data_IF_681614197047
#
_entry.id   IF_681614197047
#
_cell.length_a   1.000
_cell.length_b   1.000
_cell.length_c   1.000
_cell.angle_alpha   90.00
_cell.angle_beta   90.00
_cell.angle_gamma   90.00
#
_symmetry.space_group_name_H-M   'P 1'
#
loop_
_entity.id
_entity.type
_entity.pdbx_description
1 polymer ?
#
# COMPACT_ATOMS: atom_id res chain seq x y z
N UNK A 1 30.71 4.74 -12.49
CA UNK A 1 31.63 5.94 -11.73
C UNK A 1 33.00 5.77 -12.06
N UNK A 2 33.05 7.50 -11.67
CA UNK A 2 34.81 7.84 -11.90
C UNK A 2 35.63 7.32 -10.30
N UNK A 3 36.80 7.05 -10.42
CA UNK A 3 36.86 7.18 -8.60
C UNK A 3 37.10 8.43 -7.90
N UNK A 4 36.48 9.06 -8.66
CA UNK A 4 36.69 10.57 -7.38
C UNK A 4 34.79 11.10 -7.27
N UNK A 5 33.77 10.05 -7.93
CA UNK A 5 32.47 10.34 -7.72
C UNK A 5 32.45 9.11 -6.23
N UNK A 6 33.38 7.96 -6.35
CA UNK A 6 33.43 6.75 -5.86
C UNK A 6 33.22 7.59 -4.06
N UNK A 7 34.86 8.11 -4.10
CA UNK A 7 35.11 8.65 -3.10
C UNK A 7 34.28 9.54 -2.23
N UNK A 8 33.89 10.64 -3.33
CA UNK A 8 32.94 11.38 -3.06
C UNK A 8 31.29 10.55 -2.62
N UNK A 9 30.91 9.72 -2.58
CA UNK A 9 29.64 8.90 -2.68
C UNK A 9 29.66 8.22 -1.05
N UNK A 10 31.32 7.95 -0.69
CA UNK A 10 31.52 6.97 0.20
C UNK A 10 31.36 8.24 1.67
N UNK A 11 31.81 9.05 1.08
CA UNK A 11 32.42 10.50 1.77
C UNK A 11 30.59 10.60 2.41
N UNK A 12 29.95 11.07 1.45
CA UNK A 12 28.50 10.95 1.68
C UNK A 12 27.62 10.06 2.99
N UNK A 13 28.29 8.82 2.79
CA UNK A 13 27.68 8.07 3.69
C UNK A 13 28.18 8.33 4.78
N UNK A 14 29.79 8.47 4.88
CA UNK A 14 29.98 8.68 6.48
C UNK A 14 29.33 9.87 6.72
N UNK A 15 29.14 10.98 6.19
CA UNK A 15 28.42 11.91 6.61
C UNK A 15 27.04 12.29 7.10
N UNK A 16 26.36 11.26 6.82
CA UNK A 16 24.89 10.87 7.07
C UNK A 16 25.12 10.25 8.12
N UNK A 17 26.02 9.18 8.38
CA UNK A 17 26.10 8.39 9.24
C UNK A 17 27.15 9.11 10.45
N UNK A 18 27.63 10.41 10.78
CA UNK A 18 28.28 10.79 11.37
C UNK A 18 28.77 10.54 12.78
N UNK A 19 27.21 10.19 13.17
CA UNK A 19 27.16 9.52 14.93
C UNK A 19 27.72 8.13 15.17
N UNK A 20 27.82 7.37 13.97
CA UNK A 20 28.66 6.24 14.01
C UNK A 20 30.28 6.11 13.79
N UNK A 21 30.61 7.44 13.49
CA UNK A 21 32.02 7.00 13.31
C UNK A 21 32.40 6.40 12.43
N UNK A 22 32.01 6.16 11.03
CA UNK A 22 32.15 4.53 10.23
C UNK A 22 33.84 5.07 10.01
N UNK A 23 34.40 3.86 9.57
CA UNK A 23 35.76 3.97 9.00
C UNK A 23 35.41 4.28 7.40
N UNK A 24 36.00 4.34 6.43
CA UNK A 24 36.06 4.01 5.16
C UNK A 24 35.71 2.64 4.73
N UNK A 25 36.12 2.04 4.94
CA UNK A 25 35.80 0.54 4.58
C UNK A 25 34.08 0.03 4.93
N UNK A 26 33.60 0.44 6.49
CA UNK A 26 32.50 0.49 6.73
C UNK A 26 31.32 1.13 5.60
N UNK A 27 31.45 2.79 5.56
CA UNK A 27 31.10 3.52 4.53
C UNK A 27 30.82 3.11 3.09
N UNK A 28 31.95 2.34 2.94
CA UNK A 28 31.77 1.42 1.19
C UNK A 28 31.21 0.62 1.49
N UNK A 29 31.22 -0.30 2.55
CA UNK A 29 30.27 -1.80 2.07
C UNK A 29 28.11 -0.90 2.03
N UNK A 30 28.26 -0.02 3.60
CA UNK A 30 27.06 0.18 3.46
C UNK A 30 26.64 1.09 2.45
N UNK A 31 27.68 1.59 1.65
CA UNK A 31 27.06 2.15 -0.56
C UNK A 31 26.92 1.34 -0.75
N UNK A 32 27.24 -0.02 -1.19
CA UNK A 32 27.10 -0.80 -2.14
C UNK A 32 25.56 -1.43 -1.30
N UNK A 33 25.42 -2.03 0.04
CA UNK A 33 24.08 -1.97 0.66
C UNK A 33 23.23 -0.62 0.02
N UNK A 34 22.76 0.40 0.00
CA UNK A 34 22.31 1.22 -0.49
C UNK A 34 21.92 1.35 -1.68
N UNK A 35 22.92 0.87 -2.75
CA UNK A 35 22.36 0.53 -4.17
C UNK A 35 22.16 -0.12 -4.34
N UNK A 36 22.26 -1.78 -3.83
CA UNK A 36 21.58 -3.33 -4.31
C UNK A 36 20.26 -3.04 -3.22
N UNK A 37 19.90 -2.41 -2.75
CA UNK A 37 18.41 -1.61 -1.93
C UNK A 37 17.70 -1.04 -2.92
N UNK A 38 18.43 -0.07 -3.27
CA UNK A 38 17.65 0.95 -3.93
C UNK A 38 16.76 0.30 -5.70
N UNK A 39 17.81 -1.25 -5.72
CA UNK A 39 17.20 -1.82 -6.90
C UNK A 39 15.89 -2.84 -6.62
N UNK A 40 16.27 -3.47 -4.75
CA UNK A 40 15.07 -4.00 -4.32
C UNK A 40 13.75 -3.12 -4.23
N UNK A 41 13.89 -2.31 -4.04
CA UNK A 41 12.67 -1.88 -2.84
C UNK A 41 11.97 -0.30 -3.29
N UNK A 42 12.05 -0.98 -4.88
CA UNK A 42 10.54 -0.29 -5.73
C UNK A 42 9.43 -0.83 -5.50
N UNK A 43 8.91 -1.64 -4.77
CA UNK A 43 7.70 -2.29 -4.77
C UNK A 43 6.91 -3.09 -3.08
N UNK A 44 7.78 -3.94 -2.34
CA UNK A 44 7.63 -4.99 -1.89
C UNK A 44 7.68 -5.45 -0.66
N UNK A 45 9.14 -3.71 0.68
CA UNK A 45 9.06 -4.25 2.17
C UNK A 45 8.28 -3.29 2.29
N UNK A 46 8.18 -3.18 4.05
CA UNK A 46 7.24 -2.79 4.46
C UNK A 46 8.25 -1.54 5.57
N UNK A 47 8.42 -0.75 6.04
CA UNK A 47 9.37 0.48 7.06
C UNK A 47 9.99 -0.96 7.85
N UNK A 48 9.29 -1.83 8.52
CA UNK A 48 9.53 -2.51 9.83
C UNK A 48 10.32 -3.65 9.13
N UNK A 49 9.57 -4.13 7.90
CA UNK A 49 10.84 -5.27 7.11
C UNK A 49 11.94 -4.49 6.78
N UNK A 50 12.21 -3.51 6.06
CA UNK A 50 13.45 -2.86 5.49
C UNK A 50 14.04 -2.35 6.80
N UNK A 51 14.02 -1.88 8.12
CA UNK A 51 14.24 -1.53 9.05
C UNK A 51 15.12 -3.17 9.76
N UNK A 52 14.35 -3.93 9.39
CA UNK A 52 14.83 -5.38 10.36
C UNK A 52 15.72 -6.09 8.96
N UNK A 53 16.00 -5.47 7.61
CA UNK A 53 16.85 -5.94 6.91
C UNK A 53 17.76 -5.32 6.79
N UNK A 54 17.86 -3.78 7.28
CA UNK A 54 19.03 -2.77 7.30
C UNK A 54 19.75 -3.49 8.51
N UNK A 55 19.12 -3.60 9.63
CA UNK A 55 19.41 -4.16 10.50
C UNK A 55 20.37 -5.08 10.99
N UNK A 56 19.82 -6.08 10.09
CA UNK A 56 20.65 -7.48 9.79
C UNK A 56 22.22 -6.93 8.77
N UNK A 57 22.25 -5.91 7.96
CA UNK A 57 23.27 -5.75 7.43
C UNK A 57 24.26 -5.37 8.27
N UNK A 58 23.40 -4.25 8.92
CA UNK A 58 24.68 -3.32 9.63
C UNK A 58 24.85 -4.11 10.68
N UNK A 59 24.75 -5.22 11.22
CA UNK A 59 25.02 -5.82 12.57
C UNK A 59 26.25 -6.62 12.02
N UNK A 60 26.83 -6.72 10.35
CA UNK A 60 27.69 -7.34 9.63
C UNK A 60 29.06 -6.71 9.29
N UNK A 61 28.81 -4.84 9.49
CA UNK A 61 29.53 -4.12 8.87
C UNK A 61 29.85 -3.39 10.30
N UNK A 62 29.19 -2.93 11.21
CA UNK A 62 29.37 -1.88 12.59
C UNK A 62 30.15 -3.26 13.39
N UNK A 63 31.00 -2.31 14.37
CA UNK A 63 31.08 -3.41 15.29
C UNK A 63 30.28 -3.37 16.77
N UNK A 64 30.35 -4.04 17.44
CA UNK A 64 29.18 -3.80 19.15
C UNK A 64 29.22 -2.65 19.30
N UNK A 65 29.95 -1.56 19.66
CA UNK A 65 29.61 -0.30 19.95
C UNK A 65 28.73 0.55 18.98
N UNK A 66 29.16 0.38 17.75
CA UNK A 66 28.73 1.22 16.63
C UNK A 66 27.36 0.82 16.66
N UNK A 67 27.08 -0.79 16.69
CA UNK A 67 25.81 -1.07 16.34
C UNK A 67 24.79 -1.03 17.03
N UNK A 68 25.15 -1.11 18.92
CA UNK A 68 24.16 -0.39 19.51
C UNK A 68 23.75 1.41 19.42
N UNK A 69 24.77 1.76 19.45
CA UNK A 69 24.39 3.86 18.75
C UNK A 69 23.46 3.23 17.86
N UNK A 70 23.86 2.45 16.95
CA UNK A 70 22.96 2.21 15.57
C UNK A 70 21.30 1.70 15.87
N UNK A 71 20.98 1.09 16.64
CA UNK A 71 20.26 0.33 17.24
C UNK A 71 19.42 1.45 18.22
N UNK A 72 19.95 1.95 19.15
CA UNK A 72 19.35 3.40 19.74
C UNK A 72 18.52 4.16 18.74
N UNK A 73 19.42 4.85 18.05
CA UNK A 73 18.70 5.67 16.96
C UNK A 73 17.83 5.24 16.26
N UNK A 74 17.89 4.19 15.45
CA UNK A 74 16.90 3.32 14.47
C UNK A 74 15.50 3.07 15.39
N UNK A 75 15.35 2.49 16.88
CA UNK A 75 14.36 2.11 17.58
C UNK A 75 13.67 3.80 18.09
N UNK A 76 14.61 4.43 18.20
CA UNK A 76 14.00 6.01 18.32
C UNK A 76 13.40 6.56 17.05
N UNK A 77 13.83 6.11 16.06
CA UNK A 77 13.15 6.60 14.33
C UNK A 77 11.73 5.59 14.78
N UNK A 78 11.73 4.54 14.70
CA UNK A 78 10.48 3.87 14.59
C UNK A 78 9.73 4.11 15.18
N UNK A 79 9.65 4.43 16.57
CA UNK A 79 8.90 5.02 17.88
C UNK A 79 8.77 6.23 17.50
N UNK A 80 9.20 7.15 16.67
CA UNK A 80 8.32 8.67 16.29
C UNK A 80 7.70 8.02 15.00
N UNK A 81 8.17 7.27 14.30
CA UNK A 81 7.44 6.66 12.92
C UNK A 81 6.07 5.75 13.37
N UNK A 82 5.34 4.88 14.48
CA UNK A 82 4.63 4.94 15.08
C UNK A 82 4.04 5.79 15.87
N UNK A 83 4.39 6.88 16.47
CA UNK A 83 3.41 7.99 16.92
C UNK A 83 2.90 8.67 15.28
N UNK A 84 3.58 9.00 14.42
CA UNK A 84 3.16 9.88 13.03
C UNK A 84 2.03 8.78 12.67
N UNK A 85 2.46 7.54 12.82
CA UNK A 85 1.05 6.40 12.21
C UNK A 85 0.03 6.93 13.18
N UNK A 86 -0.11 6.77 14.05
CA UNK A 86 -1.00 6.93 15.78
C UNK A 86 -2.05 8.29 14.74
N UNK A 87 -0.92 9.59 15.04
CA UNK A 87 -1.59 10.75 14.37
C UNK A 87 -2.40 10.81 13.43
N UNK A 88 -1.74 10.16 12.43
CA UNK A 88 -2.47 10.69 11.19
C UNK A 88 -3.71 9.84 11.39
N UNK A 89 -3.67 8.36 11.82
CA UNK A 89 -4.89 7.63 12.05
C UNK A 89 -5.99 8.11 12.66
N UNK A 90 -5.50 9.49 13.36
CA UNK A 90 -6.77 10.44 14.15
C UNK A 90 -7.44 11.39 13.10
N UNK A 91 -6.05 11.86 12.55
CA UNK A 91 -6.60 12.91 11.56
C UNK A 91 -7.53 12.73 10.46
N UNK A 92 -7.23 11.22 10.05
CA UNK A 92 -7.97 10.43 9.17
C UNK A 92 -9.64 10.27 9.21
N UNK A 93 -9.89 10.38 10.37
CA UNK A 93 -11.82 10.43 10.66
C UNK A 93 -12.51 11.94 10.37
N UNK A 94 -11.50 12.82 10.20
CA UNK A 94 -12.13 14.50 9.63
C UNK A 94 -12.17 14.14 8.04
N UNK A 95 -11.17 13.56 7.10
CA UNK A 95 -10.78 13.22 6.00
C UNK A 95 -12.12 12.10 5.43
N UNK A 96 -12.56 11.20 6.56
CA UNK A 96 -13.10 10.30 6.28
C UNK A 96 -14.90 10.81 6.03
N UNK A 97 -15.29 12.24 6.74
CA UNK A 97 -16.68 12.79 6.72
C UNK A 97 -16.54 13.76 5.28
N UNK A 98 -15.09 14.53 4.82
CA UNK A 98 -15.07 15.02 3.77
C UNK A 98 -15.06 14.04 2.55
N UNK A 99 -14.64 12.64 2.52
CA UNK A 99 -14.64 12.11 1.48
C UNK A 99 -16.28 11.08 1.44
N UNK A 100 -16.71 11.16 2.50
CA UNK A 100 -18.28 10.98 2.82
C UNK A 100 -18.93 12.14 1.99
N UNK A 101 -18.61 13.65 2.11
CA UNK A 101 -19.88 14.68 1.64
C UNK A 101 -19.07 13.99 0.26
N UNK A 102 -17.75 14.42 -0.47
CA UNK A 102 -17.86 14.64 -1.45
C UNK A 102 -18.36 13.29 -2.32
N UNK A 103 -17.99 11.98 -2.04
CA UNK A 103 -18.67 11.10 -2.58
C UNK A 103 -20.25 11.33 -2.81
N UNK A 104 -20.88 11.78 -1.79
CA UNK A 104 -22.58 12.60 -2.05
C UNK A 104 -22.54 13.57 -3.22
N UNK A 105 -21.99 14.02 -3.02
CA UNK A 105 -21.99 15.25 -4.11
C UNK A 105 -21.52 15.16 -5.47
N UNK A 106 -20.58 13.72 -5.50
CA UNK A 106 -20.30 13.21 -6.64
C UNK A 106 -21.48 12.51 -7.26
N UNK A 107 -22.26 11.68 -6.66
CA UNK A 107 -23.47 10.08 -6.76
C UNK A 107 -24.78 11.35 -7.07
N UNK A 108 -24.83 11.70 -6.15
CA UNK A 108 -26.20 13.08 -5.85
C UNK A 108 -26.54 14.11 -6.71
N UNK A 109 -25.73 14.89 -7.02
CA UNK A 109 -25.73 16.12 -7.76
C UNK A 109 -24.83 16.15 -9.42
N UNK A 110 -23.28 15.95 -9.35
CA UNK A 110 -22.77 16.14 -10.00
C UNK A 110 -22.97 14.91 -11.51
N UNK A 111 -22.68 13.81 -10.80
CA UNK A 111 -23.08 13.06 -12.15
C UNK A 111 -24.36 12.95 -12.79
N UNK A 112 -25.53 13.11 -11.96
CA UNK A 112 -26.74 13.21 -12.74
C UNK A 112 -26.89 14.04 -13.80
N UNK A 113 -26.22 15.63 -13.10
CA UNK A 113 -26.09 16.85 -14.04
C UNK A 113 -25.21 16.56 -14.63
N UNK A 114 -24.06 15.59 -15.27
CA UNK A 114 -23.18 15.93 -16.30
C UNK A 114 -23.68 14.94 -17.18
N UNK A 115 -24.95 13.68 -16.83
CA UNK A 115 -25.33 12.98 -17.49
C UNK A 115 -26.91 13.28 -17.97
N UNK A 116 -27.38 13.82 -17.72
CA UNK A 116 -28.70 14.67 -17.93
C UNK A 116 -28.51 16.14 -19.40
N UNK A 117 -27.24 16.48 -19.10
CA UNK A 117 -26.83 17.58 -20.04
C UNK A 117 -26.41 16.80 -22.10
N UNK A 118 -27.00 17.16 -22.85
CA UNK A 118 -26.92 16.66 -23.79
C UNK A 118 -25.76 17.18 -24.76
N UNK A 119 -25.33 18.07 -23.91
CA UNK A 119 -24.30 18.66 -25.17
C UNK A 119 -22.96 18.23 -24.07
N UNK A 120 -22.76 18.05 -23.43
CA UNK A 120 -21.73 17.35 -22.02
C UNK A 120 -21.13 15.83 -23.03
N UNK A 121 -22.06 15.07 -23.92
CA UNK A 121 -21.04 13.87 -24.09
C UNK A 121 -21.26 13.57 -25.36
N UNK A 122 -20.05 14.70 -26.22
CA UNK A 122 -19.95 14.30 -27.63
C UNK A 122 -19.22 12.84 -27.65
N UNK A 123 -19.60 11.67 -27.61
CA UNK A 123 -19.05 11.02 -27.70
C UNK A 123 -19.18 9.63 -29.37
N UNK A 124 -19.93 10.77 -29.62
CA UNK A 124 -20.32 9.99 -30.81
C UNK A 124 -19.08 9.60 -31.93
N UNK A 125 -17.68 9.94 -31.49
CA UNK A 125 -16.08 9.67 -32.35
C UNK A 125 -15.94 8.52 -31.76
N UNK A 126 -16.39 7.35 -30.49
CA UNK A 126 -15.99 6.47 -29.66
C UNK A 126 -16.44 4.96 -30.35
N UNK A 127 -17.11 4.72 -31.14
CA UNK A 127 -17.49 3.41 -31.50
C UNK A 127 -16.52 2.75 -32.18
N UNK A 128 -15.29 3.84 -32.93
CA UNK A 128 -14.66 3.16 -33.69
C UNK A 128 -13.05 2.59 -32.57
N UNK A 129 -13.33 3.37 -31.33
CA UNK A 129 -11.88 2.66 -30.21
C UNK A 129 -12.61 1.56 -29.50
N UNK A 130 -13.58 1.34 -29.36
CA UNK A 130 -13.78 0.23 -28.16
C UNK A 130 -12.96 -0.67 -27.73
N UNK A 131 -11.48 -1.43 -28.96
CA UNK A 131 -10.76 -2.52 -28.42
C UNK A 131 -9.79 -1.49 -27.39
N UNK A 132 -9.59 -0.30 -27.57
CA UNK A 132 -8.78 1.13 -26.68
C UNK A 132 -9.69 0.89 -25.44
N UNK A 133 -10.93 1.03 -25.57
CA UNK A 133 -11.80 1.65 -24.23
C UNK A 133 -11.19 0.34 -23.83
N UNK A 134 -12.09 -1.36 -24.09
CA UNK A 134 -11.71 -2.09 -23.65
C UNK A 134 -10.49 -2.56 -22.34
N UNK A 135 -9.41 -2.18 -23.35
CA UNK A 135 -7.95 -2.50 -23.17
C UNK A 135 -7.58 -1.34 -21.38
N UNK A 136 -7.68 -0.04 -21.99
CA UNK A 136 -8.17 0.98 -20.70
C UNK A 136 -8.87 0.10 -19.16
N UNK A 137 -10.29 -0.06 -19.53
CA UNK A 137 -11.09 -0.90 -18.50
C UNK A 137 -10.40 -2.33 -17.90
N UNK A 138 -9.59 -3.06 -18.51
CA UNK A 138 -8.85 -3.96 -18.08
C UNK A 138 -7.31 -3.75 -17.51
N UNK A 139 -6.74 -2.77 -17.99
CA UNK A 139 -5.70 -1.88 -17.11
C UNK A 139 -6.09 -1.42 -15.76
N UNK A 140 -7.27 -0.73 -15.88
CA UNK A 140 -7.75 0.06 -14.52
C UNK A 140 -8.73 -0.77 -13.54
N UNK A 141 -9.00 -1.87 -13.96
CA UNK A 141 -9.14 -2.89 -12.81
C UNK A 141 -8.00 -3.73 -12.39
N UNK A 142 -6.85 -4.01 -13.38
CA UNK A 142 -5.73 -4.88 -13.26
C UNK A 142 -4.95 -3.82 -11.73
N UNK A 143 -5.08 -2.36 -12.06
CA UNK A 143 -4.30 -1.36 -11.19
C UNK A 143 -5.14 -1.22 -10.14
N UNK A 144 -6.63 -1.56 -10.02
CA UNK A 144 -7.36 -1.40 -8.55
C UNK A 144 -7.07 -2.63 -8.05
N UNK A 145 -6.99 -4.37 -8.83
CA UNK A 145 -6.76 -4.69 -8.02
C UNK A 145 -5.25 -5.37 -7.25
N UNK A 146 -4.64 -4.14 -7.72
CA UNK A 146 -2.97 -4.54 -7.37
C UNK A 146 -3.05 -3.87 -6.15
N UNK A 147 -3.76 -2.29 -6.16
CA UNK A 147 -4.03 -1.02 -4.81
C UNK A 147 -4.68 -2.02 -4.23
N UNK A 148 -5.86 -2.71 -4.55
CA UNK A 148 -6.47 -3.88 -3.24
C UNK A 148 -5.75 -4.82 -2.47
N UNK A 149 -4.90 -5.09 -2.93
CA UNK A 149 -3.61 -6.24 -2.52
C UNK A 149 -3.01 -5.21 -1.77
N UNK A 150 -2.24 -4.39 -1.71
CA UNK A 150 -0.93 -3.63 -1.06
C UNK A 150 -1.98 -2.74 0.08
N UNK A 151 -2.90 -2.48 0.13
CA UNK A 151 -3.50 -1.55 1.09
C UNK A 151 -3.80 -2.81 1.99
N UNK A 152 -4.16 -3.72 1.91
CA UNK A 152 -4.77 -5.22 2.60
C UNK A 152 -3.81 -5.64 3.39
N UNK A 153 -2.58 -5.91 2.35
CA UNK A 153 -1.14 -6.28 3.27
C UNK A 153 -0.82 -5.21 4.38
N UNK A 154 -0.69 -3.41 3.22
CA UNK A 154 0.11 -2.64 4.60
C UNK A 154 -0.94 -2.60 5.35
N UNK A 155 -2.33 -2.46 5.50
CA UNK A 155 -3.28 -2.69 7.05
C UNK A 155 -2.97 -3.78 7.47
N UNK A 156 -2.67 -5.21 6.95
CA UNK A 156 -2.05 -5.83 8.38
C UNK A 156 -0.40 -6.13 8.46
N UNK A 157 0.32 -5.29 7.80
CA UNK A 157 1.31 -5.05 8.64
C UNK A 157 1.54 -3.98 9.27
N UNK A 158 0.72 -2.76 8.72
CA UNK A 158 1.02 -0.96 9.70
C UNK A 158 -0.36 -1.06 10.71
N UNK A 159 -1.00 -0.35 9.62
CA UNK A 159 -2.02 -0.03 9.97
C UNK A 159 -3.07 -0.65 11.24
N UNK A 160 -3.38 -2.07 11.13
CA UNK A 160 -4.37 -2.60 11.80
C UNK A 160 -3.54 -2.43 13.40
N UNK A 161 -2.46 -2.15 14.08
CA UNK A 161 -1.98 -1.54 15.39
C UNK A 161 -2.07 -0.23 15.14
N UNK A 162 -1.46 0.79 14.59
CA UNK A 162 -1.58 2.14 14.55
C UNK A 162 -2.40 3.14 13.49
N UNK A 163 -3.22 2.56 12.60
CA UNK A 163 -4.27 3.54 12.07
C UNK A 163 -5.42 2.84 11.90
N UNK A 164 -6.19 2.22 12.69
CA UNK A 164 -7.49 1.08 12.42
C UNK A 164 -8.50 1.97 11.46
N UNK A 165 -8.24 3.03 11.23
CA UNK A 165 -9.32 3.97 10.79
C UNK A 165 -9.40 3.90 9.34
N UNK A 166 -8.03 3.85 8.71
CA UNK A 166 -7.28 3.60 7.17
C UNK A 166 -8.59 2.80 6.37
N UNK A 167 -8.89 1.49 6.89
CA UNK A 167 -9.16 0.66 6.32
C UNK A 167 -10.80 1.40 5.57
N UNK A 168 -11.05 1.34 6.92
CA UNK A 168 -12.58 2.10 7.10
C UNK A 168 -12.93 3.20 5.99
N UNK A 169 -11.85 3.92 5.93
CA UNK A 169 -12.04 5.38 4.91
C UNK A 169 -11.64 4.78 3.71
N UNK A 170 -11.06 3.63 3.15
CA UNK A 170 -10.78 3.58 1.82
C UNK A 170 -11.28 2.59 1.18
N UNK A 171 -12.50 1.46 2.56
CA UNK A 171 -14.05 0.75 2.37
C UNK A 171 -14.55 2.06 1.40
N UNK A 172 -14.93 2.79 2.20
CA UNK A 172 -15.98 3.99 1.65
C UNK A 172 -15.72 4.38 0.30
N UNK A 173 -14.45 4.79 -0.23
CA UNK A 173 -13.71 5.38 -1.56
C UNK A 173 -14.34 4.13 -3.00
N UNK A 174 -13.87 3.03 -1.78
CA UNK A 174 -14.10 1.92 -2.95
C UNK A 174 -15.39 0.65 -3.30
N UNK A 175 -15.86 0.77 -1.87
CA UNK A 175 -17.67 0.19 -2.51
C UNK A 175 -18.12 1.36 -2.98
N UNK A 176 -18.06 2.37 -3.06
CA UNK A 176 -19.31 3.27 -3.56
C UNK A 176 -18.55 3.96 -5.03
N UNK A 177 -17.57 3.71 -5.72
CA UNK A 177 -17.24 3.74 -6.97
C UNK A 177 -17.59 2.32 -7.80
N UNK A 178 -17.93 1.62 -7.10
CA UNK A 178 -18.41 0.13 -7.73
C UNK A 178 -20.08 0.19 -7.84
N UNK A 179 -20.61 0.96 -6.98
CA UNK A 179 -21.85 0.84 -7.23
C UNK A 179 -22.37 2.17 -7.88
N UNK A 180 -21.56 3.47 -8.22
CA UNK A 180 -21.24 4.67 -8.92
C UNK A 180 -21.86 4.18 -10.60
N UNK A 181 -22.42 5.06 -11.28
CA UNK A 181 -22.88 5.09 -12.23
C UNK A 181 -21.57 4.36 -13.04
N UNK A 182 -19.90 4.42 -12.99
CA UNK A 182 -18.92 3.50 -13.62
C UNK A 182 -19.12 2.34 -13.61
N UNK A 183 -19.92 1.65 -12.38
CA UNK A 183 -20.08 0.20 -11.81
C UNK A 183 -21.32 -0.22 -12.87
N UNK A 184 -22.04 0.80 -13.29
CA UNK A 184 -23.32 0.53 -13.77
C UNK A 184 -22.69 0.74 -15.38
N UNK A 185 -21.99 1.35 -16.27
CA UNK A 185 -21.26 0.80 -17.36
C UNK A 185 -20.76 -0.35 -17.60
N UNK A 186 -20.54 -1.42 -16.53
CA UNK A 186 -19.46 -2.15 -16.77
C UNK A 186 -20.62 -3.58 -16.22
N UNK A 187 -20.01 -4.69 -17.44
CA UNK A 187 -21.12 -5.78 -17.47
C UNK A 187 -21.10 -6.61 -16.00
N UNK A 188 -22.37 -7.45 -15.92
CA UNK A 188 -22.34 -8.53 -14.82
C UNK A 188 -21.21 -9.22 -13.99
N UNK A 189 -20.16 -9.53 -14.25
CA UNK A 189 -19.51 -10.01 -13.68
C UNK A 189 -19.10 -9.58 -11.94
N UNK A 190 -19.80 -8.48 -11.64
CA UNK A 190 -19.82 -8.07 -10.22
C UNK A 190 -20.37 -8.94 -9.16
N UNK A 191 -21.44 -9.49 -9.63
CA UNK A 191 -22.59 -10.13 -8.91
C UNK A 191 -21.85 -11.53 -7.90
N UNK A 192 -20.58 -11.97 -8.56
CA UNK A 192 -19.92 -13.04 -8.62
C UNK A 192 -18.95 -12.80 -7.24
N UNK A 193 -18.29 -11.64 -7.59
CA UNK A 193 -17.13 -10.45 -7.20
C UNK A 193 -17.88 -9.89 -5.75
N UNK A 194 -19.07 -9.45 -5.80
CA UNK A 194 -19.99 -8.71 -4.64
C UNK A 194 -19.96 -10.13 -3.50
N UNK A 195 -21.11 -11.21 -4.07
CA UNK A 195 -20.57 -12.67 -2.66
C UNK A 195 -19.98 -12.89 -2.37
N UNK A 196 -18.45 -12.98 -3.09
CA UNK A 196 -17.31 -13.04 -2.23
C UNK A 196 -16.79 -11.96 -1.46
N UNK A 197 -16.85 -11.08 -1.96
CA UNK A 197 -16.40 -9.87 -1.16
C UNK A 197 -17.21 -9.37 0.13
N UNK A 198 -18.43 -9.97 0.04
CA UNK A 198 -19.79 -9.86 1.57
C UNK A 198 -19.31 -11.04 1.84
N UNK A 199 -18.63 -12.22 1.44
CA UNK A 199 -18.70 -13.62 2.45
C UNK A 199 -17.25 -13.59 3.02
N UNK A 200 -16.34 -12.46 2.56
CA UNK A 200 -15.43 -12.05 2.90
C UNK A 200 -15.33 -11.30 4.55
N UNK A 201 -16.21 -9.82 3.84
CA UNK A 201 -16.08 -8.96 5.05
C UNK A 201 -16.94 -9.75 6.15
N UNK A 202 -18.03 -10.56 6.10
CA UNK A 202 -19.21 -11.12 6.90
C UNK A 202 -18.63 -12.36 7.76
N UNK A 203 -17.10 -12.77 7.41
CA UNK A 203 -16.47 -13.39 8.49
C UNK A 203 -15.52 -12.53 8.97
N UNK A 204 -14.61 -11.13 8.30
CA UNK A 204 -13.94 -10.56 9.60
C UNK A 204 -14.71 -9.72 10.55
N UNK A 205 -16.31 -9.48 10.07
CA UNK A 205 -17.19 -8.57 11.13
C UNK A 205 -17.73 -9.59 12.36
N UNK A 206 -17.57 -10.81 11.95
CA UNK A 206 -18.08 -12.05 13.47
C UNK A 206 -16.86 -12.45 14.31
N UNK A 207 -15.81 -11.87 13.98
CA UNK A 207 -14.34 -12.87 14.30
C UNK A 207 -13.38 -11.38 14.78
N UNK A 208 -14.26 -10.86 15.39
CA UNK A 208 -13.35 -9.93 17.02
C UNK A 208 -12.48 -10.46 17.98
N UNK A 209 -12.83 -11.73 17.82
CA UNK A 209 -11.90 -12.55 19.14
C UNK A 209 -10.59 -13.06 18.84
N UNK A 210 -9.37 -12.79 19.01
CA UNK A 210 -8.50 -13.46 18.92
C UNK A 210 -8.18 -14.91 18.23
N UNK A 211 -7.04 -14.58 16.98
CA UNK A 211 -7.21 -15.37 16.46
C UNK A 211 -5.58 -16.39 17.02
N UNK A 212 -5.42 -17.32 17.04
CA UNK A 212 -4.59 -18.26 17.43
C UNK A 212 -3.69 -18.95 16.04
N UNK A 213 -2.51 -19.49 15.93
CA UNK A 213 -1.64 -19.56 15.00
C UNK A 213 -1.98 -20.91 14.29
N UNK A 214 -3.25 -21.74 14.33
CA UNK A 214 -3.50 -23.03 14.01
C UNK A 214 -4.80 -22.60 12.78
N UNK A 215 -4.80 -21.73 12.65
CA UNK A 215 -6.21 -20.99 11.61
C UNK A 215 -5.57 -20.81 10.24
N UNK A 216 -4.30 -20.55 10.43
CA UNK A 216 -3.61 -20.68 9.27
C UNK A 216 -3.79 -21.61 8.34
N UNK A 217 -4.07 -22.69 8.35
CA UNK A 217 -4.15 -24.00 7.35
C UNK A 217 -5.15 -23.89 6.61
N UNK A 218 -6.19 -23.09 7.75
CA UNK A 218 -7.65 -23.62 7.06
C UNK A 218 -7.91 -21.97 6.23
N UNK A 219 -7.08 -21.02 5.93
CA UNK A 219 -7.34 -19.98 4.92
C UNK A 219 -6.54 -20.47 3.93
N UNK A 220 -5.86 -21.35 3.82
CA UNK A 220 -5.00 -22.04 3.14
C UNK A 220 -6.30 -22.76 1.75
N UNK A 221 -6.82 -23.62 2.67
CA UNK A 221 -7.47 -24.33 1.75
C UNK A 221 -9.15 -23.34 1.10
N UNK A 222 -9.34 -22.24 1.37
CA UNK A 222 -10.40 -21.29 0.74
C UNK A 222 -9.07 -20.45 0.20
N UNK A 223 -8.05 -19.98 -0.31
CA UNK A 223 -7.10 -19.60 -1.27
C UNK A 223 -7.06 -20.98 -2.43
N UNK A 224 -6.78 -21.82 -1.97
CA UNK A 224 -7.13 -23.32 -3.27
C UNK A 224 -8.25 -23.14 -3.93
N UNK A 225 -9.43 -23.34 -3.34
CA UNK A 225 -10.66 -23.30 -4.28
C UNK A 225 -11.16 -22.07 -4.97
N UNK A 226 -10.43 -20.85 -4.46
CA UNK A 226 -9.86 -19.79 -5.60
C UNK A 226 -9.69 -20.07 -6.98
N UNK A 227 -8.16 -20.60 -6.85
CA UNK A 227 -7.35 -21.38 -7.98
C UNK A 227 -8.49 -22.28 -8.72
N UNK A 228 -9.38 -22.90 -7.84
CA UNK A 228 -9.89 -24.22 -8.48
C UNK A 228 -11.31 -23.38 -9.50
N UNK A 229 -11.77 -22.71 -9.01
CA UNK A 229 -13.05 -21.40 -9.05
C UNK A 229 -12.86 -20.60 -10.86
N UNK A 230 -11.50 -20.37 -11.29
CA UNK A 230 -10.50 -19.43 -12.11
C UNK A 230 -9.97 -20.38 -13.46
N UNK A 231 -10.45 -21.60 -12.87
CA UNK A 231 -10.35 -22.57 -14.48
C UNK A 231 -11.52 -22.64 -15.19
#
# INVERSE_FOLDING_TARGET
>A
MSSDEYKWSVEIVRSRHAYLNLTFGQAEQILLYEQEYSVLTSSSLSVWEESDYESYVYHRILDSEQFTRYEDARNQHLESYSLDLAEQGRFGVNDLNSVQDLLKFLNEVFLPGFFEDPDCLPFGWLDGEQAKIEFLRAEYQRFLFNEKKQMIADHFRHYRTYKPTSLKAWKHLYSDTNNSVFGQMLPPLSLKWMRLQKEFLDFYSTESGFFSRRKIYSSMSVLNNLKTLMR
#
